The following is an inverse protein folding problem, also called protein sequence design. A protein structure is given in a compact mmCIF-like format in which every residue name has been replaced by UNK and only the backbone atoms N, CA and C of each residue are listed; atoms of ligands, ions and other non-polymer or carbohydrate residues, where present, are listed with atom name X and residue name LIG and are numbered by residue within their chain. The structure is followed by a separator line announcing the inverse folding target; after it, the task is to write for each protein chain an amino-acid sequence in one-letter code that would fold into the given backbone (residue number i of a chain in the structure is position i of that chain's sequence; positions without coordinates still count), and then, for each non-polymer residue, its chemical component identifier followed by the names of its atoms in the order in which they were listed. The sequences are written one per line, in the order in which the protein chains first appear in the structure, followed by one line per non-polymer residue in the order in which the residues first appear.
data_IF_080859531919
#
_entry.id   IF_080859531919
#
_cell.length_a   1.000
_cell.length_b   1.000
_cell.length_c   1.000
_cell.angle_alpha   90.00
_cell.angle_beta   90.00
_cell.angle_gamma   90.00
#
_symmetry.space_group_name_H-M   'P 1'
#
loop_
_entity.id
_entity.type
_entity.pdbx_description
1 polymer ?
#
# COMPACT_ATOMS: atom_id res chain seq x y z
N UNK A 1 -6.00 5.68 21.66
CA UNK A 1 -6.91 5.56 20.73
C UNK A 1 -7.72 4.33 20.52
N UNK A 2 -8.93 4.65 20.33
CA UNK A 2 -9.65 3.70 20.91
C UNK A 2 -10.54 3.53 19.46
N UNK A 3 -11.14 1.64 19.74
CA UNK A 3 -11.58 1.01 18.44
C UNK A 3 -13.03 0.82 18.93
N UNK A 4 -13.68 0.77 17.68
CA UNK A 4 -15.35 0.56 18.56
C UNK A 4 -15.44 -0.03 17.62
N UNK A 5 -15.86 -1.34 17.81
CA UNK A 5 -16.11 -2.45 16.72
C UNK A 5 -17.68 -2.42 16.96
N UNK A 6 -18.22 -2.74 15.81
CA UNK A 6 -19.95 -3.16 15.84
C UNK A 6 -20.11 -4.25 14.22
N UNK A 7 -20.83 -4.55 14.63
CA UNK A 7 -21.68 -5.72 13.62
C UNK A 7 -22.91 -5.55 13.28
N UNK A 8 -23.42 -5.25 12.04
CA UNK A 8 -25.23 -4.62 11.19
C UNK A 8 -24.60 -5.61 9.84
N UNK A 9 -25.88 -5.53 9.70
CA UNK A 9 -26.18 -6.93 8.18
C UNK A 9 -25.92 -4.99 7.46
N UNK A 10 -25.58 -5.06 6.32
CA UNK A 10 -25.51 -4.81 5.19
C UNK A 10 -26.29 -4.90 4.25
N UNK A 11 -27.35 -4.11 4.49
CA UNK A 11 -28.67 -4.04 3.86
C UNK A 11 -29.38 -3.05 2.97
N UNK A 12 -28.40 -2.05 2.88
CA UNK A 12 -28.40 -0.76 1.76
C UNK A 12 -27.20 -0.55 1.45
N UNK A 13 -26.88 0.40 0.65
CA UNK A 13 -25.60 1.06 0.05
C UNK A 13 -24.98 1.93 1.40
N UNK A 14 -25.94 2.21 1.75
CA UNK A 14 -25.11 3.17 3.42
C UNK A 14 -25.38 2.18 4.48
N UNK A 15 -24.14 2.30 5.65
CA UNK A 15 -24.11 1.73 6.94
C UNK A 15 -24.42 2.72 7.80
N UNK A 16 -25.21 2.61 9.08
CA UNK A 16 -26.10 3.65 9.96
C UNK A 16 -24.34 3.55 10.96
N UNK A 17 -23.43 4.63 11.33
CA UNK A 17 -22.31 3.89 12.37
C UNK A 17 -23.18 4.37 13.71
N UNK A 18 -23.66 3.66 14.96
CA UNK A 18 -23.80 3.30 15.80
C UNK A 18 -23.44 5.10 16.65
N UNK A 19 -24.07 5.56 17.46
CA UNK A 19 -23.50 7.09 18.38
C UNK A 19 -22.64 7.63 17.61
N UNK A 20 -22.67 8.02 16.21
CA UNK A 20 -22.28 8.96 15.63
C UNK A 20 -21.58 10.49 16.24
N UNK A 21 -22.49 10.69 17.16
CA UNK A 21 -22.55 12.12 17.84
C UNK A 21 -20.71 12.43 18.40
N UNK A 22 -20.16 10.86 18.88
CA UNK A 22 -18.96 10.68 19.56
C UNK A 22 -17.82 11.01 18.26
N UNK A 23 -18.09 11.01 17.03
CA UNK A 23 -16.97 11.03 16.06
C UNK A 23 -16.96 12.00 15.58
N UNK A 24 -18.10 12.91 15.88
CA UNK A 24 -17.96 14.34 14.80
C UNK A 24 -16.67 15.37 15.07
N UNK A 25 -16.39 15.53 13.80
CA UNK A 25 -15.48 16.66 13.86
C UNK A 25 -14.40 15.78 13.91
N UNK A 26 -14.15 14.61 14.27
CA UNK A 26 -12.98 13.79 14.39
C UNK A 26 -12.29 12.81 12.87
N UNK A 27 -10.64 12.91 12.82
CA UNK A 27 -10.61 12.33 11.36
C UNK A 27 -10.79 11.01 12.21
N UNK A 28 -11.21 9.98 11.25
CA UNK A 28 -12.16 7.97 11.78
C UNK A 28 -11.17 7.43 10.32
N UNK A 29 -10.89 6.41 10.74
CA UNK A 29 -10.56 4.76 9.94
C UNK A 29 -11.47 4.38 10.08
N UNK A 30 -12.13 3.83 8.85
CA UNK A 30 -13.11 3.06 9.14
C UNK A 30 -12.54 1.46 8.32
N UNK A 31 -12.61 0.35 9.12
CA UNK A 31 -12.69 -0.93 8.36
C UNK A 31 -13.55 -1.84 8.50
N UNK A 32 -13.73 -2.25 7.55
CA UNK A 32 -14.78 -3.08 7.14
C UNK A 32 -14.30 -4.48 7.00
N UNK A 33 -15.04 -5.56 7.37
CA UNK A 33 -14.73 -6.69 7.78
C UNK A 33 -15.73 -8.10 6.84
N UNK A 34 -15.94 -8.80 6.20
CA UNK A 34 -16.39 -9.80 5.60
C UNK A 34 -16.14 -11.20 5.02
N UNK A 35 -16.98 -12.16 6.01
CA UNK A 35 -16.32 -13.53 5.79
C UNK A 35 -17.00 -13.72 3.94
N UNK A 36 -17.31 -13.11 3.70
CA UNK A 36 -17.86 -13.38 2.19
C UNK A 36 -17.11 -12.35 1.31
N UNK A 37 -15.68 -12.98 0.78
CA UNK A 37 -14.98 -11.48 -0.21
C UNK A 37 -15.41 -11.98 -1.98
N UNK A 38 -16.50 -11.33 -2.48
CA UNK A 38 -16.95 -10.85 -3.66
C UNK A 38 -16.21 -10.08 -4.45
N UNK A 39 -14.54 -10.55 -4.14
CA UNK A 39 -13.35 -9.71 -4.92
C UNK A 39 -13.51 -9.23 -6.43
N UNK A 40 -14.70 -8.37 -6.67
CA UNK A 40 -14.90 -8.31 -7.84
C UNK A 40 -15.01 -6.60 -8.24
N UNK A 41 -13.35 -5.86 -8.74
CA UNK A 41 -13.16 -4.96 -8.73
C UNK A 41 -12.62 -3.81 -7.56
N UNK A 42 -11.15 -3.67 -7.72
CA UNK A 42 -10.28 -3.67 -8.38
C UNK A 42 -8.86 -3.11 -7.57
N UNK A 43 -8.23 -4.41 -7.08
CA UNK A 43 -6.88 -3.81 -6.94
C UNK A 43 -6.37 -3.68 -8.11
N UNK A 44 -5.74 -2.94 -8.46
CA UNK A 44 -4.59 -2.89 -9.43
C UNK A 44 -3.56 -4.33 -8.79
N UNK A 45 -3.39 -5.19 -9.25
CA UNK A 45 -2.19 -5.63 -9.46
C UNK A 45 -0.80 -5.37 -8.69
N UNK A 46 -0.93 -5.92 -7.78
CA UNK A 46 0.55 -4.96 -6.94
C UNK A 46 1.95 -5.33 -8.29
N UNK A 47 2.05 -3.93 -9.09
CA UNK A 47 2.53 -3.81 -10.22
C UNK A 47 3.67 -4.11 -9.98
N UNK A 48 4.50 -4.95 -10.70
CA UNK A 48 5.97 -5.81 -9.96
C UNK A 48 6.47 -4.68 -10.34
N UNK A 49 7.45 -3.57 -9.91
CA UNK A 49 7.86 -2.25 -10.39
C UNK A 49 9.15 -3.06 -11.35
N UNK A 50 9.00 -2.75 -12.88
CA UNK A 50 9.84 -2.76 -13.41
C UNK A 50 10.90 -2.05 -13.68
N UNK A 51 11.85 -2.36 -12.95
CA UNK A 51 12.88 -1.03 -13.54
C UNK A 51 13.57 -1.26 -15.13
N UNK A 52 13.27 -2.00 -15.65
CA UNK A 52 14.04 -2.17 -16.74
C UNK A 52 13.81 -1.54 -17.93
N UNK A 53 12.84 -0.42 -17.69
CA UNK A 53 12.71 0.82 -18.13
C UNK A 53 13.45 2.05 -17.52
N UNK A 54 14.00 1.49 -16.51
CA UNK A 54 14.92 2.88 -15.69
C UNK A 54 15.99 2.93 -16.07
N UNK A 55 17.28 3.71 -17.41
CA UNK A 55 18.06 3.90 -17.01
C UNK A 55 18.51 4.89 -16.52
N UNK A 56 18.93 4.54 -15.74
CA UNK A 56 20.25 5.05 -14.37
C UNK A 56 20.91 5.70 -15.40
N UNK A 57 20.85 7.50 -15.66
CA UNK A 57 22.14 8.23 -16.60
C UNK A 57 23.43 8.01 -15.99
N UNK A 58 23.72 7.82 -14.40
CA UNK A 58 24.93 7.23 -14.01
C UNK A 58 25.97 6.16 -14.33
N UNK A 59 25.21 5.24 -15.05
CA UNK A 59 25.83 3.79 -15.29
C UNK A 59 25.94 3.84 -16.88
N UNK A 60 25.80 4.96 -17.53
CA UNK A 60 25.70 4.56 -18.93
C UNK A 60 27.22 4.80 -18.95
N UNK A 61 27.51 3.32 -19.73
CA UNK A 61 28.95 2.87 -19.85
C UNK A 61 30.30 2.13 -19.06
N UNK A 62 29.10 2.21 -18.17
CA UNK A 62 29.95 1.26 -17.12
C UNK A 62 29.37 0.14 -16.39
N UNK A 63 29.93 -1.18 -16.50
CA UNK A 63 29.13 -2.54 -15.88
C UNK A 63 29.11 -1.84 -14.35
N UNK A 64 28.00 -1.97 -13.48
CA UNK A 64 27.82 -1.30 -12.66
C UNK A 64 28.83 -2.60 -11.70
N UNK A 65 28.48 -3.81 -11.41
CA UNK A 65 29.39 -5.21 -10.71
C UNK A 65 30.69 -4.61 -10.96
N UNK A 66 31.69 -3.97 -12.10
CA UNK A 66 32.97 -3.55 -12.47
C UNK A 66 33.11 -2.48 -11.66
N UNK A 67 32.73 -1.40 -11.47
CA UNK A 67 32.36 -0.24 -10.54
C UNK A 67 32.84 -0.42 -9.31
N UNK A 68 31.77 -1.22 -8.88
CA UNK A 68 31.63 -1.76 -7.48
C UNK A 68 33.15 -2.42 -7.26
N UNK A 69 33.53 -3.44 -7.69
CA UNK A 69 34.38 -4.31 -7.69
C UNK A 69 35.45 -3.30 -7.42
N UNK A 70 35.94 -2.00 -8.61
CA UNK A 70 36.80 -1.15 -8.28
C UNK A 70 36.49 -0.45 -7.11
N UNK A 71 35.78 0.00 -6.95
CA UNK A 71 36.34 0.47 -5.11
C UNK A 71 35.98 -0.16 -4.12
N UNK A 72 35.74 -1.67 -4.24
CA UNK A 72 36.13 -2.40 -2.99
C UNK A 72 37.73 -2.76 -3.14
N UNK A 73 38.46 -2.79 -4.53
CA UNK A 73 40.04 -3.61 -4.57
C UNK A 73 40.86 -2.06 -4.37
N UNK A 74 40.04 -1.05 -4.63
CA UNK A 74 40.79 0.42 -3.56
C UNK A 74 41.27 0.67 -2.49
N UNK A 75 40.57 0.04 -1.51
CA UNK A 75 40.78 -0.35 -0.15
C UNK A 75 41.41 -1.29 0.37
N UNK A 76 42.56 -1.82 -0.61
CA UNK A 76 43.36 -3.44 -0.10
C UNK A 76 44.94 -2.37 -0.50
#
# INVERSE_FOLDING_TARGET
MYAVEFETDVVSEYVRIPNFEQFKNQHVKVIVLSDKANVSQGIESADVIDFSAFKVKAFNHCDAVAYQRAMRDEWE
#
